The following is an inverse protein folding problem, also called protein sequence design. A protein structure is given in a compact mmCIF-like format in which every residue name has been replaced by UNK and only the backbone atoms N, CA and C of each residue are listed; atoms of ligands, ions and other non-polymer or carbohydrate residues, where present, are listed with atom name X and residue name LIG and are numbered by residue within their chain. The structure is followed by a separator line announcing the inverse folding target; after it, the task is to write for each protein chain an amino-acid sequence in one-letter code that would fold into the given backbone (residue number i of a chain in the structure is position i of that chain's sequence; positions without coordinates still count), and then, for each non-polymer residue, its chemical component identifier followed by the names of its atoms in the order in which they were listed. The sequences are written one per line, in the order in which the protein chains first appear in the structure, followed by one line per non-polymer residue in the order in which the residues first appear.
data_IF_406785794805
#
_entry.id   IF_406785794805
#
_cell.length_a   1.000
_cell.length_b   1.000
_cell.length_c   1.000
_cell.angle_alpha   90.00
_cell.angle_beta   90.00
_cell.angle_gamma   90.00
#
_symmetry.space_group_name_H-M   'P 1'
#
loop_
_entity.id
_entity.type
_entity.pdbx_description
1 polymer ?
#
# COMPACT_ATOMS: atom_id res chain seq x y z
N UNK A 1 31.73 -27.59 -23.63
CA UNK A 1 30.34 -28.51 -23.45
C UNK A 1 30.20 -29.24 -24.74
N UNK A 2 31.20 -29.40 -25.40
CA UNK A 2 30.91 -30.70 -26.30
C UNK A 2 31.82 -31.97 -26.67
N UNK A 3 32.53 -32.19 -25.33
CA UNK A 3 33.91 -32.99 -25.35
C UNK A 3 33.08 -34.53 -25.04
N UNK A 4 31.75 -34.72 -24.64
CA UNK A 4 31.60 -36.18 -24.53
C UNK A 4 30.38 -36.49 -25.36
N UNK A 5 30.10 -36.01 -26.33
CA UNK A 5 29.75 -36.29 -27.74
C UNK A 5 29.97 -37.75 -28.60
N UNK A 6 28.99 -38.30 -28.47
CA UNK A 6 29.18 -39.53 -29.52
C UNK A 6 29.69 -39.06 -30.99
N UNK A 7 30.83 -39.76 -31.75
CA UNK A 7 31.79 -39.56 -32.92
C UNK A 7 31.23 -38.96 -33.71
N UNK A 8 29.98 -39.53 -34.21
CA UNK A 8 29.57 -38.82 -35.47
C UNK A 8 28.52 -37.55 -35.06
N UNK A 9 28.45 -36.81 -34.16
CA UNK A 9 28.09 -35.79 -33.32
C UNK A 9 29.52 -34.68 -33.42
N UNK A 10 30.61 -35.60 -32.58
CA UNK A 10 32.16 -34.99 -32.23
C UNK A 10 32.98 -34.23 -33.82
N UNK A 11 32.34 -35.57 -34.98
CA UNK A 11 32.92 -34.90 -35.95
C UNK A 11 32.35 -33.44 -36.66
N UNK A 12 31.24 -33.52 -36.27
CA UNK A 12 30.63 -31.91 -36.58
C UNK A 12 31.65 -30.83 -36.27
N UNK A 13 32.19 -30.57 -35.21
CA UNK A 13 33.21 -29.13 -34.47
C UNK A 13 34.30 -29.84 -34.89
N UNK A 14 34.46 -30.46 -36.32
CA UNK A 14 36.28 -30.11 -36.67
C UNK A 14 36.04 -29.11 -36.82
N UNK A 15 37.58 -28.43 -36.53
CA UNK A 15 38.15 -26.99 -36.80
C UNK A 15 38.11 -26.94 -38.38
N UNK A 16 38.26 -25.88 -38.96
CA UNK A 16 38.45 -25.38 -40.43
C UNK A 16 39.93 -25.34 -40.11
N UNK A 17 40.14 -25.27 -41.51
CA UNK A 17 41.51 -25.18 -41.96
C UNK A 17 42.19 -23.88 -41.37
N UNK A 18 43.21 -23.50 -40.98
CA UNK A 18 44.13 -22.81 -40.53
C UNK A 18 43.92 -21.54 -41.51
N UNK A 19 43.38 -20.02 -41.29
CA UNK A 19 43.12 -19.05 -42.00
C UNK A 19 44.55 -18.43 -42.32
N UNK A 20 44.97 -18.57 -43.83
CA UNK A 20 46.03 -17.88 -44.29
C UNK A 20 46.12 -16.32 -43.61
N UNK A 21 47.53 -16.54 -42.99
CA UNK A 21 48.37 -15.00 -42.91
C UNK A 21 47.69 -13.61 -43.18
N UNK A 22 47.01 -12.81 -43.46
CA UNK A 22 47.31 -11.46 -43.84
C UNK A 22 47.28 -10.33 -42.89
N UNK A 23 48.53 -9.60 -43.49
CA UNK A 23 49.06 -7.87 -42.17
C UNK A 23 47.91 -7.70 -41.93
N UNK A 24 47.89 -7.14 -40.76
CA UNK A 24 46.95 -6.00 -40.10
C UNK A 24 46.41 -4.73 -40.94
N UNK A 25 45.46 -4.34 -41.27
CA UNK A 25 45.28 -3.19 -41.67
C UNK A 25 45.85 -2.08 -41.04
N UNK A 26 45.62 -2.24 -39.76
CA UNK A 26 45.93 -0.46 -38.95
C UNK A 26 47.52 -0.62 -38.57
N UNK A 27 47.87 0.35 -38.26
CA UNK A 27 49.59 -0.03 -37.43
C UNK A 27 48.71 -0.18 -36.07
N UNK A 28 50.15 0.12 -35.09
CA UNK A 28 49.61 -0.62 -33.95
C UNK A 28 49.60 1.00 -33.34
N UNK A 29 49.09 0.74 -32.08
CA UNK A 29 48.43 1.77 -31.20
C UNK A 29 49.53 2.91 -30.85
N UNK A 30 50.78 2.21 -30.72
CA UNK A 30 51.95 3.45 -30.55
C UNK A 30 52.73 4.24 -32.09
N UNK A 31 52.36 3.39 -32.94
CA UNK A 31 52.81 3.75 -34.22
C UNK A 31 51.75 4.48 -34.78
N UNK A 32 50.42 4.59 -34.30
CA UNK A 32 49.65 5.72 -34.52
C UNK A 32 49.86 7.29 -34.23
N UNK A 33 50.84 7.76 -35.16
CA UNK A 33 50.89 9.33 -34.97
C UNK A 33 49.15 10.27 -35.23
N UNK A 34 48.66 10.11 -33.91
CA UNK A 34 47.74 11.27 -33.80
C UNK A 34 48.22 12.35 -33.51
N UNK A 35 47.70 13.37 -33.93
CA UNK A 35 47.44 14.40 -33.50
C UNK A 35 47.86 15.07 -32.31
N UNK A 36 49.43 16.02 -32.41
CA UNK A 36 49.42 16.15 -30.90
C UNK A 36 48.03 16.99 -29.87
N UNK A 37 48.14 16.49 -29.01
CA UNK A 37 47.14 17.12 -28.12
C UNK A 37 47.89 18.64 -27.71
N UNK A 38 47.26 19.33 -28.11
CA UNK A 38 47.07 21.23 -27.54
C UNK A 38 46.75 21.11 -26.62
N UNK A 39 47.64 22.41 -25.42
CA UNK A 39 47.20 22.48 -24.69
C UNK A 39 45.57 23.89 -24.51
N UNK A 40 44.93 24.05 -23.67
CA UNK A 40 43.78 25.27 -23.50
C UNK A 40 43.86 26.09 -23.58
N UNK A 41 45.31 27.04 -23.49
CA UNK A 41 45.75 27.88 -23.32
C UNK A 41 45.87 29.07 -24.12
N UNK A 42 45.82 28.72 -25.55
CA UNK A 42 45.16 29.02 -26.76
C UNK A 42 43.75 29.55 -26.60
N UNK A 43 42.45 29.18 -25.84
CA UNK A 43 41.67 29.66 -25.49
C UNK A 43 40.99 30.62 -24.61
N UNK A 44 42.42 31.00 -23.56
CA UNK A 44 41.78 31.68 -22.35
C UNK A 44 41.71 32.96 -23.26
N UNK A 45 41.43 33.85 -23.90
CA UNK A 45 40.93 34.75 -24.89
C UNK A 45 40.08 34.62 -24.69
N UNK A 46 39.02 33.52 -24.71
CA UNK A 46 37.60 33.07 -24.92
C UNK A 46 36.72 32.61 -24.06
N UNK A 47 37.43 33.12 -22.65
CA UNK A 47 36.92 33.31 -21.68
C UNK A 47 36.29 34.36 -21.26
N UNK A 48 34.70 34.30 -20.97
CA UNK A 48 33.95 35.62 -20.70
C UNK A 48 34.25 35.92 -18.95
N UNK A 49 34.34 37.67 -18.87
CA UNK A 49 34.87 37.89 -17.63
C UNK A 49 34.22 37.55 -16.60
N UNK A 50 34.85 37.64 -15.76
CA UNK A 50 33.64 37.46 -14.24
C UNK A 50 32.43 38.44 -14.08
N UNK A 51 32.76 39.63 -14.79
CA UNK A 51 31.56 40.44 -14.05
C UNK A 51 30.20 40.74 -15.38
N UNK A 52 30.53 39.97 -16.69
CA UNK A 52 28.99 39.65 -17.27
C UNK A 52 28.99 38.36 -17.11
N UNK A 53 29.56 37.31 -16.23
CA UNK A 53 28.88 35.62 -15.84
C UNK A 53 28.02 36.17 -15.11
N UNK A 54 26.68 35.18 -15.11
CA UNK A 54 25.44 35.60 -14.26
C UNK A 54 26.34 34.86 -13.20
N UNK A 55 25.28 34.57 -12.00
CA UNK A 55 25.73 33.82 -10.95
C UNK A 55 24.75 32.81 -10.95
N UNK A 56 25.73 31.24 -10.90
CA UNK A 56 24.93 30.38 -10.64
C UNK A 56 23.68 30.04 -10.22
N UNK A 57 22.68 29.81 -11.23
CA UNK A 57 21.12 29.59 -10.97
C UNK A 57 21.26 28.26 -10.10
N UNK A 58 20.46 28.80 -8.88
CA UNK A 58 20.41 27.22 -8.09
C UNK A 58 19.49 26.73 -8.73
N UNK A 59 19.68 25.59 -9.31
CA UNK A 59 18.25 24.53 -9.48
C UNK A 59 17.78 24.26 -8.32
N UNK A 60 16.80 23.56 -8.58
CA UNK A 60 16.00 22.53 -7.28
C UNK A 60 17.14 21.07 -7.74
N UNK A 61 17.93 20.81 -6.59
CA UNK A 61 18.35 19.52 -6.18
C UNK A 61 17.33 18.77 -6.47
N UNK A 62 17.61 17.04 -7.07
CA UNK A 62 16.91 15.69 -6.99
C UNK A 62 15.45 15.93 -5.73
N UNK A 63 16.15 16.35 -4.94
CA UNK A 63 15.60 16.28 -3.00
C UNK A 63 14.53 17.22 -2.84
N UNK A 64 15.12 18.23 -3.06
CA UNK A 64 14.19 19.57 -3.03
C UNK A 64 12.56 19.45 -4.23
N UNK A 65 13.22 18.54 -5.02
CA UNK A 65 11.95 18.50 -6.45
C UNK A 65 10.81 17.08 -5.66
N UNK A 66 11.51 16.43 -4.95
CA UNK A 66 10.77 15.25 -4.28
C UNK A 66 9.90 15.37 -3.26
N UNK A 67 10.48 16.41 -2.45
CA UNK A 67 10.11 17.25 -0.95
C UNK A 67 8.89 17.49 -1.76
N UNK A 68 8.77 18.71 -2.89
CA UNK A 68 7.73 19.35 -3.68
C UNK A 68 6.41 18.87 -3.55
N UNK A 69 6.91 17.53 -4.77
CA UNK A 69 6.00 16.58 -5.45
C UNK A 69 5.65 15.72 -4.04
N UNK A 70 5.94 15.54 -3.29
CA UNK A 70 5.65 14.65 -1.81
C UNK A 70 4.56 15.65 -0.57
N UNK A 71 4.47 16.91 -0.38
CA UNK A 71 3.68 17.84 -0.51
C UNK A 71 2.64 18.20 -1.19
N UNK A 72 2.63 18.43 -2.10
CA UNK A 72 1.51 18.45 -2.90
C UNK A 72 0.71 17.15 -2.75
N UNK A 73 1.03 16.35 -3.20
CA UNK A 73 -0.03 14.99 -2.95
C UNK A 73 -0.04 15.03 -1.64
N UNK A 74 0.48 15.24 -0.33
CA UNK A 74 -0.29 14.78 0.86
C UNK A 74 -1.33 16.42 0.91
N UNK A 75 -1.21 17.21 0.71
CA UNK A 75 -2.18 18.27 -0.05
C UNK A 75 -3.57 17.93 -0.71
N UNK A 76 -3.45 17.30 -1.35
CA UNK A 76 -4.08 16.94 -2.43
C UNK A 76 -5.27 15.89 -1.54
N UNK A 77 -4.36 15.03 -1.17
CA UNK A 77 -4.79 13.48 -0.58
C UNK A 77 -5.23 14.65 1.10
N UNK A 78 -5.25 15.54 1.61
CA UNK A 78 -5.84 16.24 2.82
C UNK A 78 -7.05 16.70 2.28
N UNK A 79 -7.03 17.23 0.82
CA UNK A 79 -8.26 18.09 0.81
C UNK A 79 -8.90 17.05 0.23
N UNK A 80 -8.78 16.03 -0.56
CA UNK A 80 -9.59 14.81 -0.88
C UNK A 80 -10.69 14.40 0.56
N UNK A 81 -10.19 14.21 1.19
CA UNK A 81 -10.49 13.27 2.77
C UNK A 81 -11.37 14.14 3.46
N UNK A 82 -10.99 16.21 3.33
CA UNK A 82 -11.70 17.12 3.94
C UNK A 82 -13.31 16.98 2.79
N UNK A 83 -13.46 16.78 1.63
CA UNK A 83 -14.59 16.41 0.86
C UNK A 83 -15.27 15.24 1.11
N UNK A 84 -14.74 14.17 1.42
CA UNK A 84 -15.25 13.13 1.54
C UNK A 84 -15.88 13.19 2.56
N UNK A 85 -15.15 13.71 3.89
CA UNK A 85 -15.80 13.90 5.25
C UNK A 85 -16.89 14.44 5.11
N UNK A 86 -16.89 16.10 4.61
CA UNK A 86 -18.18 16.84 4.41
C UNK A 86 -19.37 16.22 3.76
N UNK A 87 -18.65 15.40 2.87
CA UNK A 87 -20.18 14.55 2.13
C UNK A 87 -20.90 13.25 2.85
N UNK A 88 -19.88 13.01 4.12
CA UNK A 88 -20.50 11.60 4.93
C UNK A 88 -21.47 11.70 5.78
N UNK A 89 -22.54 10.91 5.44
CA UNK A 89 -23.67 11.25 5.93
C UNK A 89 -24.03 9.88 6.62
N UNK A 90 -23.78 9.55 8.05
CA UNK A 90 -23.96 7.91 8.56
C UNK A 90 -25.47 7.35 8.26
N UNK A 91 -26.25 8.33 8.82
CA UNK A 91 -28.05 7.82 8.90
C UNK A 91 -28.35 8.20 7.31
N UNK A 92 -27.90 8.34 6.79
CA UNK A 92 -29.01 8.38 5.27
C UNK A 92 -28.13 7.04 4.28
N UNK A 93 -27.50 5.93 4.81
CA UNK A 93 -27.04 5.03 4.55
C UNK A 93 -28.51 3.62 4.58
N UNK A 94 -29.05 3.63 2.88
CA UNK A 94 -29.68 1.99 3.03
C UNK A 94 -29.16 0.87 3.52
N UNK A 95 -27.99 0.76 3.56
CA UNK A 95 -27.78 -0.64 4.18
C UNK A 95 -27.38 -0.41 5.70
N UNK A 96 -27.48 0.58 6.28
CA UNK A 96 -27.18 0.89 7.82
C UNK A 96 -28.10 -0.10 8.41
N UNK A 97 -27.94 0.34 10.10
CA UNK A 97 -29.01 -0.49 11.05
C UNK A 97 -29.67 0.79 11.42
N UNK A 98 -31.25 0.10 11.87
CA UNK A 98 -31.80 1.48 12.38
C UNK A 98 -31.08 1.94 13.81
N UNK A 99 -30.47 0.97 14.54
CA UNK A 99 -31.04 1.34 16.10
C UNK A 99 -28.83 0.99 16.06
N UNK A 100 -27.89 1.93 17.17
CA UNK A 100 -26.53 2.11 16.76
C UNK A 100 -26.33 1.02 18.07
N UNK A 101 -27.29 1.41 19.02
CA UNK A 101 -26.94 0.29 20.70
C UNK A 101 -27.74 -0.55 20.70
N UNK A 102 -28.13 -1.62 19.71
CA UNK A 102 -28.34 -2.76 19.52
C UNK A 102 -27.36 -3.16 18.30
N UNK A 103 -26.62 -3.15 17.72
CA UNK A 103 -25.65 -2.83 16.96
C UNK A 103 -24.41 -3.84 16.79
N UNK A 104 -23.67 -4.67 16.66
CA UNK A 104 -22.50 -5.45 17.08
C UNK A 104 -21.69 -4.98 15.26
N UNK A 105 -20.28 -4.55 15.74
CA UNK A 105 -19.35 -4.69 14.57
C UNK A 105 -18.39 -5.53 14.66
N UNK A 106 -18.57 -6.28 14.01
CA UNK A 106 -17.56 -7.94 14.19
C UNK A 106 -17.04 -7.23 12.45
N UNK A 107 -14.98 -7.41 13.07
CA UNK A 107 -14.13 -7.29 12.50
C UNK A 107 -13.21 -8.37 11.87
N UNK A 108 -12.46 -8.49 11.14
CA UNK A 108 -11.64 -9.20 10.92
C UNK A 108 -11.59 -11.20 10.40
N UNK A 109 -13.02 -10.79 10.02
CA UNK A 109 -13.72 -12.29 9.50
C UNK A 109 -13.01 -12.62 8.59
N UNK A 110 -12.64 -14.17 8.62
CA UNK A 110 -12.61 -14.56 7.94
C UNK A 110 -13.65 -14.30 5.78
N UNK A 111 -12.96 -14.67 4.93
CA UNK A 111 -13.39 -13.71 3.90
C UNK A 111 -14.61 -15.42 3.54
N UNK A 112 -14.24 -16.57 3.94
CA UNK A 112 -15.26 -18.10 3.38
C UNK A 112 -16.20 -17.97 4.73
N UNK A 113 -16.18 -17.55 5.36
CA UNK A 113 -17.25 -17.16 6.21
C UNK A 113 -18.61 -17.05 5.78
N UNK A 114 -19.56 -17.77 5.51
CA UNK A 114 -20.97 -17.51 5.12
C UNK A 114 -21.85 -16.82 6.29
N UNK A 115 -22.81 -16.11 6.39
CA UNK A 115 -23.98 -15.51 7.35
C UNK A 115 -24.68 -16.49 8.37
N UNK A 116 -24.83 -17.69 7.54
CA UNK A 116 -25.34 -18.69 8.63
C UNK A 116 -23.95 -19.49 9.45
N UNK A 117 -22.68 -19.39 9.33
CA UNK A 117 -21.41 -19.59 9.94
C UNK A 117 -21.91 -18.43 11.92
N UNK A 118 -21.60 -17.10 11.43
CA UNK A 118 -21.77 -16.18 12.00
C UNK A 118 -23.23 -16.21 12.71
N UNK A 119 -24.49 -16.04 11.75
CA UNK A 119 -25.61 -16.29 12.95
C UNK A 119 -25.38 -17.35 13.86
N UNK A 120 -25.00 -19.18 13.72
CA UNK A 120 -25.00 -19.71 14.80
C UNK A 120 -23.91 -19.48 15.81
N UNK A 121 -22.75 -18.79 15.87
CA UNK A 121 -21.65 -18.58 16.59
C UNK A 121 -22.34 -17.38 17.31
N UNK A 122 -23.20 -16.59 17.09
CA UNK A 122 -23.44 -15.30 17.47
C UNK A 122 -25.17 -15.37 18.11
N UNK A 123 -25.68 -16.58 17.70
CA UNK A 123 -27.51 -16.47 18.21
C UNK A 123 -27.28 -17.61 19.90
N UNK A 124 -25.91 -17.94 19.94
CA UNK A 124 -25.56 -18.55 21.35
C UNK A 124 -25.73 -17.19 22.77
N UNK A 125 -25.96 -16.07 22.24
CA UNK A 125 -26.13 -15.06 23.21
C UNK A 125 -26.97 -14.61 23.37
N UNK A 126 -28.34 -14.41 21.98
CA UNK A 126 -29.06 -13.85 21.89
C UNK A 126 -30.08 -14.03 21.26
N UNK A 127 -31.36 -13.48 20.53
CA UNK A 127 -32.33 -13.68 19.09
C UNK A 127 -31.57 -12.13 18.13
N UNK A 128 -30.82 -12.98 17.37
CA UNK A 128 -30.71 -11.90 16.11
C UNK A 128 -31.92 -11.63 15.41
N UNK A 129 -31.86 -10.16 15.12
CA UNK A 129 -32.87 -9.77 14.11
C UNK A 129 -32.30 -9.02 12.79
N UNK A 130 -30.69 -8.86 12.17
CA UNK A 130 -30.11 -8.66 10.99
C UNK A 130 -28.83 -9.13 10.90
N UNK A 131 -28.28 -9.81 10.10
CA UNK A 131 -27.28 -9.66 9.62
C UNK A 131 -26.59 -9.00 8.63
N UNK A 132 -25.51 -8.11 8.41
CA UNK A 132 -25.12 -7.41 7.08
C UNK A 132 -23.56 -7.72 7.17
N UNK A 133 -23.67 -8.53 6.10
CA UNK A 133 -21.96 -8.62 6.05
C UNK A 133 -21.37 -7.55 4.45
N UNK A 134 -20.66 -6.87 4.87
CA UNK A 134 -20.43 -5.68 3.80
C UNK A 134 -19.55 -5.91 2.35
N UNK A 135 -19.84 -6.31 1.66
CA UNK A 135 -19.20 -6.13 0.15
C UNK A 135 -18.76 -5.23 -0.40
N UNK A 136 -17.33 -4.93 -1.12
CA UNK A 136 -16.75 -4.03 -1.90
C UNK A 136 -18.18 -3.39 -2.77
N UNK A 137 -18.66 -2.89 -3.12
CA UNK A 137 -19.74 -2.41 -4.17
C UNK A 137 -19.09 -2.63 -5.77
N UNK A 138 -17.38 -2.32 -5.87
CA UNK A 138 -17.08 -2.60 -7.45
C UNK A 138 -16.55 -4.10 -7.49
N UNK A 139 -16.08 -4.89 -6.51
CA UNK A 139 -15.47 -5.68 -7.09
C UNK A 139 -16.07 -7.45 -6.39
N UNK A 140 -17.26 -7.05 -5.48
CA UNK A 140 -18.46 -7.99 -4.93
C UNK A 140 -17.80 -8.73 -3.49
N UNK A 141 -16.25 -8.86 -3.31
CA UNK A 141 -15.68 -9.16 -2.86
C UNK A 141 -16.19 -8.93 -1.03
N UNK A 142 -16.27 -9.75 0.10
CA UNK A 142 -16.22 -9.07 1.20
C UNK A 142 -15.06 -8.80 1.78
N UNK A 143 -15.36 -7.34 2.25
CA UNK A 143 -14.49 -6.43 3.01
C UNK A 143 -13.90 -7.07 4.61
N UNK A 144 -14.67 -8.14 5.03
CA UNK A 144 -13.71 -9.00 6.35
C UNK A 144 -14.58 -8.22 7.68
N UNK A 145 -15.76 -7.51 7.48
CA UNK A 145 -16.35 -6.99 8.63
C UNK A 145 -18.36 -7.20 8.43
N UNK A 146 -18.59 -7.06 9.45
CA UNK A 146 -20.18 -7.49 9.24
C UNK A 146 -20.76 -6.79 10.57
N UNK A 147 -22.06 -6.36 10.28
CA UNK A 147 -23.07 -5.87 11.28
C UNK A 147 -24.32 -6.65 11.67
N UNK A 148 -24.29 -6.67 12.82
CA UNK A 148 -25.14 -7.96 13.63
C UNK A 148 -26.15 -6.93 14.92
N UNK A 149 -27.67 -7.19 13.98
CA UNK A 149 -28.26 -6.51 14.84
C UNK A 149 -28.73 -7.74 15.60
N UNK A 150 -29.41 -6.93 17.24
CA UNK A 150 -29.90 -7.97 18.27
C UNK A 150 -31.13 -7.24 18.27
N UNK A 151 -31.85 -8.31 18.68
CA UNK A 151 -33.65 -7.65 18.89
C UNK A 151 -33.40 -6.72 20.49
N UNK A 152 -32.31 -7.21 21.35
CA UNK A 152 -32.09 -6.30 23.17
C UNK A 152 -30.84 -5.99 22.81
N UNK A 153 -30.77 -4.68 23.61
CA UNK A 153 -29.68 -4.04 23.89
C UNK A 153 -28.73 -5.03 25.28
N UNK A 154 -29.19 -5.72 26.06
CA UNK A 154 -28.56 -6.60 27.18
C UNK A 154 -27.79 -7.73 26.37
N UNK A 155 -28.66 -8.44 25.23
CA UNK A 155 -28.24 -9.17 24.47
C UNK A 155 -26.40 -9.47 23.98
N UNK A 156 -26.68 -7.81 22.94
CA UNK A 156 -25.51 -6.99 22.43
C UNK A 156 -24.23 -6.60 23.27
N UNK A 157 -24.39 -5.94 24.46
CA UNK A 157 -23.93 -6.12 26.13
C UNK A 157 -23.08 -7.19 26.30
N UNK A 158 -23.92 -7.84 26.53
CA UNK A 158 -23.06 -9.24 27.09
C UNK A 158 -22.06 -10.08 26.05
N UNK A 159 -22.54 -10.35 24.68
CA UNK A 159 -21.24 -10.77 23.80
C UNK A 159 -20.42 -9.97 24.03
N UNK A 160 -20.12 -8.25 23.95
CA UNK A 160 -19.15 -7.49 24.03
C UNK A 160 -18.20 -7.90 25.39
N UNK A 161 -18.46 -7.94 26.24
CA UNK A 161 -17.97 -8.45 27.61
C UNK A 161 -17.62 -9.56 27.54
N UNK A 162 -18.36 -10.53 27.51
CA UNK A 162 -17.49 -12.01 27.01
C UNK A 162 -16.55 -12.24 26.01
N UNK A 163 -16.64 -11.78 24.53
CA UNK A 163 -15.59 -11.64 23.33
C UNK A 163 -14.02 -10.73 24.06
N UNK A 164 -14.29 -10.14 24.73
CA UNK A 164 -13.19 -9.01 25.45
C UNK A 164 -12.05 -9.66 26.63
N UNK A 165 -13.07 -10.83 27.36
CA UNK A 165 -12.46 -12.13 27.99
C UNK A 165 -11.25 -12.71 27.08
N UNK A 166 -10.19 -12.80 27.34
CA UNK A 166 -8.99 -13.48 26.17
C UNK A 166 -9.30 -14.82 25.91
N UNK A 167 -9.66 -15.43 27.21
CA UNK A 167 -9.73 -16.85 27.55
C UNK A 167 -10.14 -18.36 26.70
N UNK A 168 -11.23 -17.66 25.42
CA UNK A 168 -12.40 -18.94 24.80
C UNK A 168 -11.90 -18.52 23.48
N UNK A 169 -11.70 -17.99 22.08
CA UNK A 169 -11.46 -17.69 21.33
C UNK A 169 -10.54 -17.48 20.27
N UNK A 170 -9.69 -18.98 19.77
CA UNK A 170 -8.06 -19.29 19.20
C UNK A 170 -9.11 -19.19 17.39
N UNK A 171 -10.16 -17.39 17.75
CA UNK A 171 -9.99 -16.67 16.54
C UNK A 171 -10.14 -15.19 16.63
N UNK A 172 -9.17 -14.65 15.95
CA UNK A 172 -8.86 -13.12 16.12
C UNK A 172 -9.64 -12.39 15.71
N UNK A 173 -11.10 -12.24 15.78
CA UNK A 173 -12.37 -11.67 16.15
C UNK A 173 -11.95 -10.37 16.77
N UNK A 174 -12.42 -9.12 15.96
CA UNK A 174 -12.08 -8.39 16.87
C UNK A 174 -13.68 -7.44 16.95
N UNK A 175 -14.04 -7.19 17.94
CA UNK A 175 -15.49 -6.77 18.28
C UNK A 175 -15.62 -5.42 18.82
N UNK A 176 -15.82 -4.39 18.31
CA UNK A 176 -15.96 -3.11 18.43
C UNK A 176 -17.78 -2.71 18.45
N UNK A 177 -17.65 -1.79 19.32
CA UNK A 177 -19.26 -1.01 19.07
C UNK A 177 -19.01 -0.22 18.40
N UNK A 178 -20.41 -0.04 17.62
CA UNK A 178 -20.25 1.17 16.40
C UNK A 178 -21.45 2.06 17.39
N UNK A 179 -20.25 3.20 17.45
CA UNK A 179 -20.51 4.40 18.37
C UNK A 179 -20.46 5.59 17.06
N UNK A 180 -21.30 5.71 16.31
CA UNK A 180 -21.67 6.72 15.71
C UNK A 180 -22.20 8.08 16.35
N UNK A 181 -21.90 7.66 17.83
CA UNK A 181 -22.31 9.37 18.53
C UNK A 181 -21.77 9.28 19.59
N UNK A 182 -21.23 10.87 19.62
CA UNK A 182 -20.67 11.10 20.58
C UNK A 182 -21.21 10.21 22.53
N UNK A 183 -21.11 9.27 22.98
CA UNK A 183 -21.28 9.29 24.05
C UNK A 183 -20.97 9.67 25.14
N UNK A 184 -21.52 11.03 25.70
CA UNK A 184 -20.92 11.80 26.65
C UNK A 184 -21.27 11.22 27.82
N UNK A 185 -21.25 9.81 28.24
CA UNK A 185 -21.44 9.31 29.12
C UNK A 185 -21.10 7.77 29.61
N UNK A 186 -19.93 7.55 29.77
CA UNK A 186 -19.37 6.29 29.79
C UNK A 186 -18.10 6.82 31.47
N UNK A 187 -18.16 6.33 32.79
CA UNK A 187 -17.56 6.04 33.50
C UNK A 187 -16.14 6.30 33.53
N UNK A 188 -14.98 7.06 34.38
CA UNK A 188 -14.24 7.98 34.27
C UNK A 188 -12.95 6.88 34.18
N UNK A 189 -12.86 5.50 33.77
CA UNK A 189 -11.90 4.82 33.54
C UNK A 189 -11.47 4.05 32.66
N UNK A 190 -12.25 4.23 31.21
CA UNK A 190 -11.77 3.55 29.92
C UNK A 190 -11.69 4.24 28.90
N UNK A 191 -10.49 5.47 29.33
CA UNK A 191 -10.42 6.51 28.65
C UNK A 191 -9.28 5.92 27.56
N UNK A 192 -8.83 4.98 27.69
CA UNK A 192 -7.10 4.70 27.14
C UNK A 192 -7.00 3.83 25.79
N UNK A 193 -8.32 3.71 25.07
CA UNK A 193 -8.32 2.80 23.91
C UNK A 193 -9.17 3.14 22.66
N UNK A 194 -9.77 4.38 23.11
CA UNK A 194 -10.87 5.60 22.16
C UNK A 194 -9.86 6.68 21.63
N UNK A 195 -9.28 6.68 21.39
CA UNK A 195 -8.43 7.16 20.20
C UNK A 195 -7.92 6.69 19.03
N UNK A 196 -8.23 6.07 18.39
CA UNK A 196 -7.90 5.14 17.24
C UNK A 196 -8.87 4.62 16.11
N UNK A 197 -9.95 5.50 15.99
CA UNK A 197 -10.88 5.47 15.40
C UNK A 197 -10.96 6.40 14.23
N UNK A 198 -9.98 7.62 14.18
CA UNK A 198 -10.06 8.58 13.20
C UNK A 198 -9.33 7.71 12.40
N UNK A 199 -8.22 6.91 12.47
CA UNK A 199 -7.06 6.25 11.70
C UNK A 199 -7.14 5.50 10.77
N UNK A 200 -8.31 5.00 9.94
CA UNK A 200 -7.97 3.79 9.20
C UNK A 200 -8.94 3.71 8.29
N UNK A 201 -8.84 4.31 6.83
CA UNK A 201 -9.14 4.22 5.62
C UNK A 201 -8.27 4.76 4.66
#
# INVERSE_FOLDING_TARGET
MTQYLPPNLLALFAPRDPIPYLPPTDKLPHEKTQGTYTGVSQYLNLFEDPKDTPPPTRVETREERIERKRREKAEQVAYKLEQDIALWDPYNNSSGTLDPFKTLFVARINYDTSESKLRREFEVFGPIKKIVIVHNKITGKPRGYAFVEYEHERDMHCEYLWAITPFLICLDVLLFIETNSECSSLPTGFTFFLSLVVFFS
#
